data_IF_686254688460
#
_entry.id   IF_686254688460
#
_cell.length_a   1.000
_cell.length_b   1.000
_cell.length_c   1.000
_cell.angle_alpha   90.00
_cell.angle_beta   90.00
_cell.angle_gamma   90.00
#
_symmetry.space_group_name_H-M   'P 1'
#
loop_
_entity.id
_entity.type
_entity.pdbx_description
1 polymer ?
#
# COMPACT_ATOMS: atom_id res chain seq x y z
N UNK A 1 -19.95 -2.92 -30.32
CA UNK A 1 -20.01 -3.47 -28.84
C UNK A 1 -19.06 -4.18 -28.60
N UNK A 2 -17.79 -3.11 -28.00
CA UNK A 2 -17.09 -3.79 -27.34
C UNK A 2 -17.42 -4.08 -25.52
N UNK A 3 -17.89 -5.18 -25.41
CA UNK A 3 -18.38 -5.52 -23.98
C UNK A 3 -17.19 -5.00 -22.56
N UNK A 4 -17.56 -3.90 -22.49
CA UNK A 4 -16.41 -3.25 -21.37
C UNK A 4 -16.57 -4.45 -20.11
N UNK A 5 -15.88 -5.18 -20.13
CA UNK A 5 -15.21 -5.95 -18.73
C UNK A 5 -14.96 -4.84 -17.82
N UNK A 6 -15.32 -4.11 -17.58
CA UNK A 6 -15.07 -2.77 -16.37
C UNK A 6 -15.75 -3.27 -14.92
N UNK A 7 -15.05 -4.04 -14.78
CA UNK A 7 -16.08 -4.71 -13.42
C UNK A 7 -15.76 -3.22 -12.53
N UNK A 8 -17.31 -2.45 -12.53
CA UNK A 8 -17.47 -1.16 -12.53
C UNK A 8 -16.90 -1.34 -10.01
N UNK A 9 -15.46 -1.09 -10.40
CA UNK A 9 -14.74 -1.56 -8.96
C UNK A 9 -15.06 0.31 -8.99
N UNK A 10 -15.64 0.27 -7.33
CA UNK A 10 -15.80 2.05 -6.47
C UNK A 10 -14.94 2.39 -5.97
N UNK A 11 -13.83 3.17 -6.05
CA UNK A 11 -13.06 3.75 -5.16
C UNK A 11 -13.89 4.29 -4.25
N UNK A 12 -13.74 4.27 -2.72
CA UNK A 12 -14.30 4.86 -2.10
C UNK A 12 -13.60 6.45 -1.66
N UNK A 13 -14.18 6.97 -1.23
CA UNK A 13 -14.12 8.80 -1.31
C UNK A 13 -12.91 9.08 -0.37
N UNK A 14 -12.75 8.20 0.64
CA UNK A 14 -12.03 8.02 1.84
C UNK A 14 -10.66 7.26 1.38
N UNK A 15 -10.32 6.29 -0.12
CA UNK A 15 -9.61 5.88 -0.36
C UNK A 15 -8.52 7.43 -0.87
N UNK A 16 -8.97 8.57 -1.55
CA UNK A 16 -8.64 9.17 -2.34
C UNK A 16 -8.03 10.33 -0.88
N UNK A 17 -8.85 10.51 0.24
CA UNK A 17 -8.48 11.76 0.97
C UNK A 17 -7.40 11.00 1.63
N UNK A 18 -7.16 9.48 2.17
CA UNK A 18 -5.88 8.80 2.60
C UNK A 18 -4.53 8.59 1.87
N UNK A 19 -4.84 8.61 0.59
CA UNK A 19 -4.07 9.00 -0.53
C UNK A 19 -3.20 10.08 -0.53
N UNK A 20 -3.88 11.33 -0.34
CA UNK A 20 -3.86 12.64 -0.16
C UNK A 20 -3.12 12.87 0.74
N UNK A 21 -3.28 12.05 2.21
CA UNK A 21 -2.46 12.65 3.60
C UNK A 21 -1.39 11.84 3.07
N UNK A 22 -1.04 10.29 2.74
CA UNK A 22 0.19 9.93 1.92
C UNK A 22 1.02 10.23 1.26
N UNK A 23 0.40 11.31 0.34
CA UNK A 23 1.61 11.93 -0.60
C UNK A 23 1.71 13.35 0.38
N UNK A 24 0.88 13.71 1.15
CA UNK A 24 1.74 15.00 1.97
C UNK A 24 3.06 14.41 3.38
N UNK A 25 2.95 13.29 3.04
CA UNK A 25 4.22 12.95 4.00
C UNK A 25 3.64 12.49 5.60
N UNK A 26 2.40 12.20 5.69
CA UNK A 26 1.51 12.21 6.99
C UNK A 26 1.50 10.89 7.32
N UNK A 27 1.23 9.87 6.22
CA UNK A 27 1.32 8.05 6.75
C UNK A 27 2.15 7.98 6.11
N UNK A 28 2.06 6.59 6.61
CA UNK A 28 3.82 5.41 6.50
C UNK A 28 2.95 4.33 5.22
N UNK A 29 2.11 3.73 5.63
CA UNK A 29 1.53 3.16 4.60
C UNK A 29 -0.01 2.74 4.83
N UNK A 30 -0.76 2.44 3.61
CA UNK A 30 -2.31 2.75 3.75
C UNK A 30 -2.06 0.90 3.05
N UNK A 31 -3.39 0.41 3.77
CA UNK A 31 -3.81 -1.11 3.43
C UNK A 31 -4.87 -1.15 3.07
N UNK A 32 -5.40 -1.44 1.63
CA UNK A 32 -6.68 -1.30 1.15
C UNK A 32 -7.11 -2.60 1.09
N UNK A 33 -8.24 -2.71 1.35
CA UNK A 33 -9.15 -4.10 0.88
C UNK A 33 -10.10 -4.16 -0.25
N UNK A 34 -10.28 -4.97 -1.05
CA UNK A 34 -11.68 -5.15 -2.20
C UNK A 34 -13.11 -5.97 -1.18
N UNK A 35 -14.06 -5.12 -1.22
CA UNK A 35 -15.37 -5.70 -0.76
C UNK A 35 -16.15 -6.30 -1.61
N UNK A 36 -16.86 -6.81 -2.27
CA UNK A 36 -17.44 -7.23 -3.18
C UNK A 36 -16.90 -6.51 -4.74
N UNK A 37 -17.71 -5.14 -4.79
CA UNK A 37 -16.96 -4.39 -6.04
C UNK A 37 -16.03 -3.16 -5.69
N UNK A 38 -16.22 -2.63 -3.94
CA UNK A 38 -15.71 -1.19 -3.49
C UNK A 38 -14.34 -1.59 -3.49
N UNK A 39 -13.76 -0.70 -3.26
CA UNK A 39 -12.27 -0.59 -2.82
C UNK A 39 -12.33 0.06 -0.92
N UNK A 40 -12.06 -0.48 -0.01
CA UNK A 40 -12.16 0.36 1.03
C UNK A 40 -10.89 0.13 1.92
N UNK A 41 -10.30 1.24 2.68
CA UNK A 41 -9.30 1.23 3.56
C UNK A 41 -9.45 0.50 4.80
N UNK A 42 -8.37 -0.51 4.70
CA UNK A 42 -8.63 -1.12 5.87
C UNK A 42 -8.49 -1.05 7.17
N UNK A 43 -6.81 -0.20 6.93
CA UNK A 43 -5.52 0.46 8.01
C UNK A 43 -4.80 1.53 7.28
N UNK A 44 -4.90 2.28 8.23
CA UNK A 44 -3.31 3.48 7.42
C UNK A 44 -2.98 3.63 8.83
N UNK A 45 -1.50 4.16 8.63
CA UNK A 45 -0.85 4.23 9.65
C UNK A 45 0.18 4.95 9.06
N UNK A 46 0.45 6.06 10.71
CA UNK A 46 1.21 7.02 10.49
C UNK A 46 2.54 6.74 11.53
N UNK A 47 4.17 7.51 11.21
CA UNK A 47 5.08 6.94 12.12
C UNK A 47 4.61 7.10 13.44
N UNK A 48 3.88 7.62 13.99
CA UNK A 48 3.22 7.89 15.37
C UNK A 48 2.45 6.85 15.67
N UNK A 49 1.77 5.88 15.12
CA UNK A 49 1.17 4.82 15.26
C UNK A 49 2.45 3.30 15.08
N UNK A 50 3.14 3.90 14.17
CA UNK A 50 4.52 2.54 14.34
C UNK A 50 5.88 2.77 15.30
N UNK A 51 5.31 3.94 16.05
CA UNK A 51 6.72 4.34 17.36
C UNK A 51 8.17 4.22 16.54
N UNK A 52 8.11 4.91 15.30
CA UNK A 52 9.00 5.49 14.53
C UNK A 52 9.67 6.41 14.30
N UNK A 53 11.02 6.79 14.64
CA UNK A 53 10.78 8.47 14.65
C UNK A 53 11.24 8.87 13.29
N UNK A 54 10.88 9.92 12.93
CA UNK A 54 11.05 10.37 11.70
C UNK A 54 12.44 11.07 11.12
N UNK A 55 13.33 11.53 12.40
CA UNK A 55 14.72 11.58 11.60
C UNK A 55 15.72 10.62 10.88
N UNK A 56 15.32 9.48 11.40
CA UNK A 56 16.51 7.56 10.43
C UNK A 56 15.42 7.40 9.78
N UNK A 57 16.22 7.87 8.49
CA UNK A 57 16.17 7.04 7.17
C UNK A 57 16.90 6.06 6.70
N UNK A 58 17.80 5.71 7.64
CA UNK A 58 18.51 4.18 7.19
C UNK A 58 17.68 2.83 7.95
N UNK A 59 17.01 3.00 9.44
CA UNK A 59 16.39 2.35 10.14
C UNK A 59 15.00 2.60 9.85
N UNK A 60 14.40 3.73 10.31
CA UNK A 60 13.53 3.46 9.81
C UNK A 60 11.80 2.57 8.92
N UNK A 61 13.02 2.96 7.55
CA UNK A 61 12.16 2.38 6.99
C UNK A 61 12.30 0.86 6.65
N UNK A 62 13.23 0.26 7.53
CA UNK A 62 12.91 -1.29 8.06
C UNK A 62 11.99 -1.87 8.97
N UNK A 63 11.87 -0.85 9.97
CA UNK A 63 10.99 -1.23 11.27
C UNK A 63 10.07 -0.57 10.54
N UNK A 64 9.53 -0.10 9.90
CA UNK A 64 8.18 0.75 9.33
C UNK A 64 7.72 -1.04 8.03
N UNK A 65 9.00 -1.17 7.49
CA UNK A 65 8.31 -2.66 6.62
C UNK A 65 8.07 -3.91 7.23
N UNK A 66 8.43 -4.00 8.34
CA UNK A 66 8.78 -5.04 9.12
C UNK A 66 6.84 -5.24 9.48
N UNK A 67 7.00 -3.81 10.52
CA UNK A 67 5.78 -3.78 10.51
C UNK A 67 4.38 -4.06 9.73
N UNK A 68 4.87 -3.05 8.71
CA UNK A 68 3.71 -3.65 7.65
C UNK A 68 3.40 -5.09 6.92
N UNK A 69 4.50 -5.53 7.32
CA UNK A 69 4.60 -7.32 6.66
C UNK A 69 3.69 -8.10 7.86
N UNK A 70 4.30 -7.65 9.40
CA UNK A 70 3.20 -8.20 10.73
C UNK A 70 1.83 -7.83 10.12
N UNK A 71 1.53 -6.85 10.17
CA UNK A 71 0.27 -6.60 10.00
C UNK A 71 -0.41 -6.97 8.81
N UNK A 72 0.04 -6.92 7.10
CA UNK A 72 -0.51 -7.79 6.29
C UNK A 72 -0.35 -8.97 6.29
N UNK A 73 0.44 -9.85 7.33
CA UNK A 73 0.20 -11.59 7.69
C UNK A 73 -0.75 -11.61 8.90
N UNK A 74 -1.32 -10.86 9.76
CA UNK A 74 -2.13 -10.81 10.64
C UNK A 74 -3.42 -10.35 10.39
N UNK A 75 -3.71 -9.83 8.92
CA UNK A 75 -4.61 -9.29 8.48
C UNK A 75 -5.08 -10.72 7.03
N UNK A 76 -4.23 -11.47 6.94
CA UNK A 76 -4.43 -12.09 5.86
C UNK A 76 -4.59 -13.62 6.14
N UNK A 77 -4.80 -14.07 7.75
CA UNK A 77 -4.47 -15.35 7.97
C UNK A 77 -3.29 -16.60 7.26
N UNK A 78 -2.14 -16.40 7.03
CA UNK A 78 -1.55 -16.32 6.42
C UNK A 78 -1.41 -16.70 4.81
N UNK A 79 -1.59 -15.63 4.64
CA UNK A 79 -1.39 -15.00 2.36
C UNK A 79 -2.56 -15.82 1.99
N UNK A 80 -4.31 -16.07 2.40
CA UNK A 80 -5.06 -16.30 2.05
C UNK A 80 -6.00 -15.27 1.15
N UNK A 81 -5.62 -14.33 1.26
CA UNK A 81 -6.60 -13.11 0.36
C UNK A 81 -5.43 -11.90 -0.16
N UNK A 82 -6.42 -11.28 -1.07
CA UNK A 82 -5.53 -10.59 -1.68
C UNK A 82 -5.65 -8.91 -1.39
N UNK A 83 -5.00 -7.74 -1.07
CA UNK A 83 -4.79 -6.63 -0.85
C UNK A 83 -4.03 -5.88 -1.82
N UNK A 84 -4.24 -4.83 -1.94
CA UNK A 84 -3.20 -3.42 -2.07
C UNK A 84 -3.12 -3.22 -0.48
N UNK A 85 -1.54 -2.36 -0.68
CA UNK A 85 -1.21 -1.55 -0.23
C UNK A 85 -0.21 -0.29 -0.71
N UNK A 86 -0.17 0.93 -0.29
CA UNK A 86 0.41 1.74 -0.93
C UNK A 86 1.71 2.10 0.41
N UNK A 87 2.94 2.00 0.31
CA UNK A 87 3.62 2.38 1.12
C UNK A 87 4.38 3.47 0.88
N UNK A 88 4.94 4.44 1.77
CA UNK A 88 5.76 5.91 1.29
C UNK A 88 7.33 5.23 2.35
N UNK A 89 7.95 4.93 0.81
CA UNK A 89 9.28 4.69 1.41
C UNK A 89 10.27 5.64 1.20
N UNK A 90 11.04 5.82 2.23
CA UNK A 90 11.71 7.00 3.38
C UNK A 90 13.70 6.23 2.95
N UNK A 91 14.28 6.69 2.25
CA UNK A 91 15.72 6.34 2.09
C UNK A 91 16.88 7.55 2.19
N UNK A 92 17.76 7.74 2.44
CA UNK A 92 18.88 8.03 1.97
C UNK A 92 19.53 7.88 0.89
N UNK A 93 19.99 8.42 -0.12
CA UNK A 93 20.88 8.37 -1.40
C UNK A 93 21.89 8.56 -0.94
N UNK A 94 22.75 7.96 -0.98
CA UNK A 94 24.74 8.36 -1.05
C UNK A 94 24.98 8.44 -2.16
N UNK A 95 25.39 10.01 -2.68
CA UNK A 95 25.90 10.28 -4.38
C UNK A 95 26.94 10.50 -4.09
N UNK A 96 27.96 9.72 -4.32
CA UNK A 96 29.50 9.71 -4.77
C UNK A 96 29.61 11.30 -5.10
N UNK A 97 30.26 12.01 -4.12
CA UNK A 97 30.83 13.37 -4.69
C UNK A 97 29.55 14.63 -4.28
N UNK A 98 28.10 14.26 -3.52
CA UNK A 98 27.25 15.36 -3.44
C UNK A 98 26.59 14.92 -2.16
N UNK A 99 27.17 13.91 -0.73
CA UNK A 99 26.34 14.16 0.13
C UNK A 99 25.52 13.00 0.55
N UNK A 100 25.16 12.83 1.58
CA UNK A 100 23.72 12.05 1.41
C UNK A 100 22.66 13.26 1.72
N UNK A 101 21.71 12.37 0.08
CA UNK A 101 20.21 13.36 0.07
C UNK A 101 18.87 12.47 0.38
N UNK A 102 18.39 13.03 1.35
CA UNK A 102 17.24 11.85 1.73
C UNK A 102 16.44 12.43 0.32
N UNK A 103 15.43 11.00 0.54
CA UNK A 103 14.69 10.90 -0.83
C UNK A 103 13.26 10.19 -0.24
N UNK A 104 12.11 10.11 -1.03
CA UNK A 104 10.76 9.59 -0.56
C UNK A 104 10.71 8.93 -2.17
N UNK A 105 9.81 8.05 -1.91
CA UNK A 105 8.87 6.88 -3.10
C UNK A 105 7.30 6.43 -2.58
N UNK A 106 6.70 6.60 -3.24
CA UNK A 106 5.46 5.78 -2.79
C UNK A 106 5.41 4.17 -4.48
N UNK A 107 5.32 3.24 -2.74
CA UNK A 107 5.20 2.13 -3.83
C UNK A 107 3.92 1.45 -3.71
N UNK A 108 3.44 1.17 -4.99
CA UNK A 108 2.22 0.32 -5.21
C UNK A 108 2.74 -1.08 -4.70
N UNK A 109 1.67 -2.04 -3.88
CA UNK A 109 2.13 -3.06 -3.31
C UNK A 109 0.87 -3.79 -3.97
N UNK A 110 1.02 -4.90 -5.16
CA UNK A 110 -0.16 -5.43 -5.25
C UNK A 110 -0.06 -7.09 -4.80
N UNK A 111 -0.54 -7.51 -3.43
CA UNK A 111 -0.33 -8.64 -2.85
C UNK A 111 -1.72 -9.95 -3.25
N UNK A 112 -1.08 -10.69 -4.62
CA UNK A 112 -1.65 -12.19 -4.85
C UNK A 112 -1.41 -13.23 -4.65
N UNK A 113 -1.52 -13.68 -3.63
CA UNK A 113 -0.94 -14.71 -3.40
C UNK A 113 -1.91 -15.76 -3.80
N UNK A 114 -0.70 -17.30 -3.90
CA UNK A 114 -1.29 -17.80 -5.02
C UNK A 114 -2.57 -19.00 -4.36
N UNK A 115 -2.99 -19.26 -3.04
CA UNK A 115 -3.84 -19.97 -2.19
C UNK A 115 -5.26 -19.24 -2.46
N UNK A 116 -5.03 -18.27 -2.59
CA UNK A 116 -5.71 -17.20 -2.65
C UNK A 116 -7.33 -17.58 -4.04
N UNK A 117 -8.39 -17.06 -3.15
CA UNK A 117 -9.90 -17.88 -4.29
C UNK A 117 -9.43 -17.18 -5.39
N UNK A 118 -9.13 -17.90 -6.63
CA UNK A 118 -8.76 -17.54 -8.16
C UNK A 118 -10.38 -16.20 -8.56
N UNK A 119 -11.48 -16.52 -8.04
CA UNK A 119 -12.38 -15.52 -8.45
C UNK A 119 -12.10 -14.44 -8.15
N UNK A 120 -11.29 -13.79 -6.75
CA UNK A 120 -11.17 -13.14 -6.24
C UNK A 120 -9.96 -12.18 -6.82
N UNK A 121 -8.82 -13.37 -7.11
CA UNK A 121 -7.36 -12.70 -8.06
C UNK A 121 -8.33 -12.01 -9.18
N UNK A 122 -8.69 -12.87 -9.98
CA UNK A 122 -9.13 -12.56 -11.41
C UNK A 122 -10.19 -11.35 -11.34
N UNK A 123 -10.60 -10.49 -10.19
CA UNK A 123 -11.56 -9.34 -9.68
C UNK A 123 -10.15 -8.53 -9.81
N UNK A 124 -9.19 -8.39 -9.12
CA UNK A 124 -8.02 -7.92 -8.32
C UNK A 124 -7.06 -7.39 -9.49
N UNK A 125 -7.19 -8.14 -10.44
CA UNK A 125 -5.79 -8.19 -11.83
C UNK A 125 -6.76 -7.03 -13.11
N UNK A 126 -8.18 -6.72 -12.72
CA UNK A 126 -9.10 -6.51 -13.31
C UNK A 126 -9.21 -4.87 -12.93
N UNK A 127 -8.99 -5.02 -11.60
CA UNK A 127 -8.85 -3.46 -10.78
C UNK A 127 -7.66 -2.62 -10.91
N UNK A 128 -6.57 -3.36 -10.79
CA UNK A 128 -5.16 -2.71 -11.19
C UNK A 128 -5.40 -1.63 -12.17
N UNK A 129 -5.73 -1.89 -13.65
CA UNK A 129 -5.69 -1.43 -14.74
C UNK A 129 -6.83 0.20 -14.58
N UNK A 130 -7.40 0.16 -13.08
CA UNK A 130 -7.80 1.20 -12.85
C UNK A 130 -7.45 2.43 -12.03
N UNK A 131 -6.60 1.88 -10.95
CA UNK A 131 -6.35 2.40 -10.07
C UNK A 131 -4.89 3.18 -10.30
N UNK A 132 -4.16 2.79 -11.39
CA UNK A 132 -2.91 3.33 -12.08
C UNK A 132 -3.39 4.64 -13.19
#
# INVERSE_FOLDING_TARGET
MFNNMGSGVFVNADCQSAFRQLSAGSLRYIIYKIEGKGVVIETAKSDDDIGVDTNDYENNSKEAYEAFIKDLKNRTDGYTDCRYAVFDFKFACNRPGAGTSKMDKIIFIQLCPDVASIKKKMFFIATVTQLL
#
